data_IF_901593045195
#
_entry.id   IF_901593045195
#
_cell.length_a   1.000
_cell.length_b   1.000
_cell.length_c   1.000
_cell.angle_alpha   90.00
_cell.angle_beta   90.00
_cell.angle_gamma   90.00
#
_symmetry.space_group_name_H-M   'P 1'
#
loop_
_entity.id
_entity.type
_entity.pdbx_description
1 polymer ?
#
# COMPACT_ATOMS: atom_id res chain seq x y z
N UNK A 1 -31.91 2.67 -27.49
CA UNK A 1 -30.68 3.40 -27.64
C UNK A 1 -30.43 3.49 -26.02
N UNK A 2 -29.32 2.20 -25.43
CA UNK A 2 -28.91 2.09 -24.10
C UNK A 2 -28.10 3.36 -23.44
N UNK A 3 -28.21 3.91 -23.15
CA UNK A 3 -27.09 5.01 -22.43
C UNK A 3 -25.74 3.92 -22.02
N UNK A 4 -24.63 4.20 -22.69
CA UNK A 4 -23.65 3.56 -21.65
C UNK A 4 -23.47 4.33 -20.33
N UNK A 5 -23.74 3.63 -18.70
CA UNK A 5 -23.68 3.86 -17.72
C UNK A 5 -21.93 4.54 -17.97
N UNK A 6 -21.69 5.19 -17.41
CA UNK A 6 -20.31 5.83 -17.50
C UNK A 6 -19.61 4.89 -16.86
N UNK A 7 -18.49 4.23 -16.53
CA UNK A 7 -18.10 3.27 -16.42
C UNK A 7 -16.45 4.31 -15.18
N UNK A 8 -16.93 4.05 -13.78
CA UNK A 8 -16.30 4.54 -12.77
C UNK A 8 -14.97 3.72 -12.58
N UNK A 9 -13.70 4.56 -13.23
CA UNK A 9 -12.30 4.02 -13.01
C UNK A 9 -11.59 4.35 -11.85
N UNK A 10 -11.45 4.16 -10.83
CA UNK A 10 -10.72 4.12 -9.92
C UNK A 10 -8.80 4.01 -10.39
N UNK A 11 -8.22 5.05 -10.33
CA UNK A 11 -7.21 4.91 -10.90
C UNK A 11 -6.02 4.14 -9.83
N UNK A 12 -5.28 3.60 -10.30
CA UNK A 12 -4.41 2.38 -9.76
C UNK A 12 -3.37 3.11 -8.46
N UNK A 13 -3.39 5.12 -8.65
CA UNK A 13 -2.93 5.34 -8.10
C UNK A 13 -3.46 6.26 -6.60
N UNK A 14 -4.41 6.37 -7.40
CA UNK A 14 -5.94 6.85 -5.75
C UNK A 14 -6.08 5.81 -4.60
N UNK A 15 -5.68 4.66 -4.77
CA UNK A 15 -5.61 3.23 -4.44
C UNK A 15 -4.07 3.34 -3.48
N UNK A 16 -2.98 3.49 -4.22
CA UNK A 16 -1.55 3.57 -3.35
C UNK A 16 -1.63 4.93 -2.81
N UNK A 17 -2.14 5.84 -2.92
CA UNK A 17 -2.28 7.21 -2.06
C UNK A 17 -2.91 6.42 -0.84
N UNK A 18 -4.26 5.45 -0.49
CA UNK A 18 -5.06 5.11 0.13
C UNK A 18 -4.14 4.29 0.87
N UNK A 19 -3.63 3.44 0.33
CA UNK A 19 -2.83 2.50 1.27
C UNK A 19 -1.68 3.04 2.13
N UNK A 20 -0.84 3.99 1.12
CA UNK A 20 0.32 5.24 1.78
C UNK A 20 -0.15 5.24 2.86
N UNK A 21 -1.56 6.51 3.10
CA UNK A 21 -2.07 6.73 4.19
C UNK A 21 -2.18 5.68 5.55
N UNK A 22 -3.17 4.86 4.88
CA UNK A 22 -3.30 3.67 5.77
C UNK A 22 -2.23 3.22 6.90
N UNK A 23 -0.42 2.82 5.92
CA UNK A 23 0.53 1.91 6.35
C UNK A 23 0.77 3.40 7.47
N UNK A 24 0.79 4.93 6.87
CA UNK A 24 1.21 5.60 7.93
C UNK A 24 0.71 5.60 9.47
N UNK A 25 -0.46 5.38 9.48
CA UNK A 25 -1.40 5.22 10.57
C UNK A 25 -1.14 4.04 11.90
N UNK A 26 -0.41 2.83 11.09
CA UNK A 26 -0.32 1.52 11.63
C UNK A 26 1.50 2.33 11.99
N UNK A 27 1.97 3.77 13.59
CA UNK A 27 2.89 4.14 14.21
C UNK A 27 4.18 3.09 14.30
N UNK A 28 3.60 1.76 14.31
CA UNK A 28 4.93 1.11 14.52
C UNK A 28 5.41 0.64 13.36
N UNK A 29 5.39 0.43 12.57
CA UNK A 29 6.03 0.63 11.00
C UNK A 29 6.25 2.25 10.33
N UNK A 30 8.11 1.94 10.81
CA UNK A 30 8.90 3.46 9.86
C UNK A 30 8.50 3.06 8.83
N UNK A 31 7.79 3.45 7.92
CA UNK A 31 8.06 3.55 6.55
C UNK A 31 9.22 4.72 6.54
N UNK A 32 9.77 4.51 6.84
CA UNK A 32 11.46 5.30 6.01
C UNK A 32 11.99 4.76 4.58
N UNK A 33 12.11 5.06 3.62
CA UNK A 33 12.64 5.27 2.61
C UNK A 33 13.92 5.11 2.89
N UNK A 34 14.37 4.08 3.25
CA UNK A 34 16.23 3.44 3.52
C UNK A 34 17.18 3.74 2.18
N UNK A 35 17.47 4.80 1.32
CA UNK A 35 18.49 4.55 0.61
C UNK A 35 18.65 6.22 -0.09
N UNK A 36 18.91 7.33 0.28
CA UNK A 36 19.02 8.76 -0.33
C UNK A 36 20.00 8.34 -1.81
N UNK A 37 19.86 7.22 -2.10
CA UNK A 37 20.46 7.00 -3.54
C UNK A 37 19.50 6.44 -4.86
N UNK A 38 18.25 5.88 -3.90
CA UNK A 38 17.15 5.57 -5.37
C UNK A 38 15.75 6.95 -5.37
N UNK A 39 15.97 8.11 -4.53
CA UNK A 39 15.18 9.40 -4.58
C UNK A 39 15.06 9.62 -6.19
N UNK A 40 16.09 9.52 -7.04
CA UNK A 40 16.16 10.33 -8.29
C UNK A 40 15.47 9.63 -9.49
N UNK A 41 14.95 7.98 -9.29
CA UNK A 41 14.50 7.55 -10.82
C UNK A 41 13.09 7.05 -10.05
N UNK A 42 12.78 7.53 -8.74
CA UNK A 42 11.54 7.09 -8.31
C UNK A 42 10.53 8.26 -9.06
N UNK A 43 11.02 9.46 -9.46
CA UNK A 43 10.74 10.89 -9.69
C UNK A 43 9.75 10.84 -11.06
N UNK A 44 9.28 10.14 -11.49
CA UNK A 44 8.27 10.40 -12.74
C UNK A 44 7.42 9.33 -12.61
N UNK A 45 7.18 8.41 -11.79
CA UNK A 45 6.16 7.38 -12.08
C UNK A 45 5.09 7.31 -10.79
N UNK A 46 4.86 8.28 -9.98
CA UNK A 46 3.52 8.15 -9.42
C UNK A 46 3.57 6.69 -8.19
N UNK A 47 4.74 6.81 -7.84
CA UNK A 47 4.62 4.98 -7.39
C UNK A 47 4.93 5.68 -5.45
N UNK A 48 3.89 5.57 -4.47
CA UNK A 48 3.92 6.13 -3.28
C UNK A 48 5.02 5.56 -2.63
N UNK A 49 6.05 5.50 -2.10
CA UNK A 49 6.41 5.11 -1.45
C UNK A 49 6.86 3.44 -0.84
N UNK A 50 7.35 2.60 -2.41
CA UNK A 50 7.26 1.45 -1.88
C UNK A 50 6.11 0.19 -1.68
N UNK A 51 5.18 0.64 -2.43
CA UNK A 51 3.79 0.33 -2.32
C UNK A 51 3.26 0.63 -3.74
N UNK A 52 2.76 -0.66 -4.55
CA UNK A 52 2.52 -1.33 -6.11
C UNK A 52 1.98 -2.04 -5.92
N UNK A 53 0.55 -1.68 -7.04
CA UNK A 53 -0.87 -1.55 -7.13
C UNK A 53 -1.04 -2.25 -8.29
N UNK A 54 -1.97 -3.36 -8.23
CA UNK A 54 -2.26 -4.09 -9.83
C UNK A 54 -3.75 -4.23 -9.47
N UNK A 55 -4.41 -4.17 -10.63
CA UNK A 55 -6.09 -4.06 -10.67
C UNK A 55 -6.06 -5.21 -11.72
N UNK A 56 -6.73 -6.22 -11.45
CA UNK A 56 -6.96 -7.31 -12.56
C UNK A 56 -8.85 -7.83 -12.45
N UNK A 57 -9.51 -7.69 -13.39
CA UNK A 57 -10.70 -8.17 -13.16
C UNK A 57 -11.19 -7.49 -12.11
N UNK A 58 -11.29 -6.24 -12.03
CA UNK A 58 -11.84 -5.28 -10.54
C UNK A 58 -11.27 -6.00 -8.88
N UNK A 59 -10.48 -7.22 -9.07
CA UNK A 59 -9.38 -7.32 -8.26
C UNK A 59 -8.12 -6.70 -7.79
N UNK A 60 -8.10 -6.26 -6.44
CA UNK A 60 -7.08 -5.29 -5.80
C UNK A 60 -6.02 -6.03 -5.60
N UNK A 61 -4.87 -5.79 -5.71
CA UNK A 61 -3.45 -6.40 -5.45
C UNK A 61 -2.32 -6.06 -4.91
N UNK A 62 -2.46 -5.62 -3.67
CA UNK A 62 -1.31 -4.85 -3.32
C UNK A 62 0.00 -5.32 -2.43
N UNK A 63 1.18 -4.99 -3.22
CA UNK A 63 2.56 -5.22 -2.80
C UNK A 63 3.39 -4.22 -2.19
N UNK A 64 3.63 -4.15 -0.75
CA UNK A 64 4.34 -3.28 0.07
C UNK A 64 5.41 -3.79 0.70
N UNK A 65 6.58 -2.72 0.65
CA UNK A 65 8.17 -2.81 0.90
C UNK A 65 7.66 -2.01 2.48
N UNK A 66 8.01 -2.76 3.56
CA UNK A 66 8.19 -1.90 4.52
C UNK A 66 9.90 -2.29 5.56
N UNK A 67 9.69 -1.18 6.45
CA UNK A 67 10.81 -1.12 7.66
C UNK A 67 10.17 -1.72 8.72
N UNK A 68 10.68 -2.35 9.76
CA UNK A 68 9.82 -2.70 11.08
C UNK A 68 10.99 -2.35 12.24
N UNK A 69 10.55 -1.56 12.95
CA UNK A 69 11.21 -1.40 14.37
C UNK A 69 11.63 -2.51 15.04
N UNK A 70 13.04 -2.81 15.39
CA UNK A 70 13.52 -3.48 16.40
C UNK A 70 12.51 -3.61 17.95
N UNK A 71 12.45 -4.92 18.32
CA UNK A 71 11.33 -5.04 19.44
C UNK A 71 9.74 -5.25 19.17
N UNK A 72 9.74 -4.68 18.02
CA UNK A 72 8.04 -5.09 17.53
C UNK A 72 7.52 -6.84 16.96
N UNK A 73 6.56 -7.78 17.24
CA UNK A 73 6.68 -8.54 16.57
C UNK A 73 5.92 -8.15 15.08
N UNK A 74 7.10 -9.00 14.55
CA UNK A 74 7.25 -9.15 12.94
C UNK A 74 5.45 -9.23 12.46
N UNK A 75 5.05 -10.47 12.67
CA UNK A 75 3.96 -10.94 12.49
C UNK A 75 2.62 -10.23 12.75
N UNK A 76 2.83 -9.11 13.90
CA UNK A 76 1.29 -8.87 14.94
C UNK A 76 1.52 -7.37 13.58
N UNK A 77 2.69 -6.61 13.44
CA UNK A 77 2.86 -5.41 12.38
C UNK A 77 2.02 -5.93 11.31
N UNK A 78 2.70 -6.80 10.97
CA UNK A 78 2.42 -7.59 9.21
C UNK A 78 0.80 -7.41 8.84
N UNK A 79 0.34 -8.47 10.42
CA UNK A 79 -1.49 -8.76 10.49
C UNK A 79 -2.26 -7.12 10.32
N UNK A 80 -1.39 -6.38 11.11
CA UNK A 80 -2.27 -5.33 11.80
C UNK A 80 -2.41 -4.30 10.47
N UNK A 81 -0.91 -4.38 9.80
CA UNK A 81 -1.06 -3.60 8.47
C UNK A 81 -1.62 -4.20 7.43
N UNK A 82 -1.99 -5.38 7.00
CA UNK A 82 -2.68 -5.63 6.07
C UNK A 82 -4.54 -5.85 5.82
N UNK A 83 -4.80 -5.79 7.74
CA UNK A 83 -5.97 -5.31 8.31
C UNK A 83 -6.47 -4.19 7.84
N UNK A 84 -5.35 -2.84 8.05
CA UNK A 84 -5.80 -1.62 8.11
C UNK A 84 -5.90 -1.12 6.33
N UNK A 85 -5.02 -1.34 5.83
CA UNK A 85 -4.45 -1.19 4.28
C UNK A 85 -6.13 -1.97 3.68
N UNK A 86 -6.45 -3.02 4.06
CA UNK A 86 -7.77 -3.72 3.22
C UNK A 86 -8.83 -2.72 3.42
N UNK A 87 -9.45 -2.70 4.80
CA UNK A 87 -10.38 -1.86 5.39
C UNK A 87 -10.50 -0.11 4.66
N UNK A 88 -9.37 0.04 4.58
CA UNK A 88 -8.92 1.96 4.41
C UNK A 88 -9.69 1.69 2.55
N UNK A 89 -8.66 0.38 2.07
CA UNK A 89 -9.30 0.61 0.82
C UNK A 89 -10.60 0.07 0.06
N UNK A 90 -11.27 -1.09 0.68
CA UNK A 90 -12.35 -1.32 0.46
C UNK A 90 -13.55 -0.27 1.01
N UNK A 91 -13.29 0.32 2.05
CA UNK A 91 -14.45 1.60 2.85
C UNK A 91 -13.86 3.01 1.53
N UNK A 92 -12.99 2.57 1.06
CA UNK A 92 -13.37 4.30 0.21
C UNK A 92 -13.70 4.05 -1.11
N UNK A 93 -12.84 3.01 -1.47
CA UNK A 93 -12.95 2.88 -2.96
C UNK A 93 -14.65 1.83 -3.31
N UNK A 94 -14.65 0.92 -2.43
CA UNK A 94 -15.55 -0.17 -2.27
C UNK A 94 -15.03 -1.02 -3.72
N UNK A 95 -14.00 -1.15 -3.63
CA UNK A 95 -13.23 -2.49 -4.72
C UNK A 95 -12.56 -3.17 -3.39
N UNK A 96 -12.84 -5.01 -4.01
CA UNK A 96 -12.73 -5.92 -2.97
C UNK A 96 -11.17 -6.12 -3.33
N UNK A 97 -10.55 -6.64 -1.49
CA UNK A 97 -8.80 -6.67 -2.20
C UNK A 97 -8.54 -7.79 -1.98
N UNK A 98 -7.98 -8.48 -3.02
CA UNK A 98 -7.86 -10.19 -3.25
C UNK A 98 -6.81 -11.11 -2.49
N UNK A 99 -5.57 -9.65 -2.47
CA UNK A 99 -4.31 -9.85 -1.81
C UNK A 99 -3.64 -8.77 -1.06
N UNK A 100 -3.29 -9.04 -0.31
CA UNK A 100 -1.86 -7.72 0.51
C UNK A 100 -0.92 -8.64 0.79
N UNK A 101 0.24 -8.54 -0.22
CA UNK A 101 1.77 -8.88 0.35
C UNK A 101 2.80 -8.09 0.59
N UNK A 102 2.77 -8.06 2.33
CA UNK A 102 3.96 -7.51 3.01
C UNK A 102 4.92 -7.78 3.25
N UNK A 103 6.23 -6.94 2.30
CA UNK A 103 7.90 -7.12 2.27
C UNK A 103 8.72 -6.86 3.25
N UNK A 104 9.17 -7.56 4.36
CA UNK A 104 9.95 -6.69 5.29
C UNK A 104 11.24 -6.69 4.96
N UNK A 105 11.58 -5.45 4.28
CA UNK A 105 13.33 -5.17 3.64
C UNK A 105 14.42 -5.09 4.95
N UNK A 106 13.86 -4.33 6.13
CA UNK A 106 14.80 -4.05 7.08
C UNK A 106 14.22 -4.15 8.75
N UNK A 107 15.02 -4.13 9.26
CA UNK A 107 14.76 -4.56 10.43
C UNK A 107 15.35 -2.65 11.25
N UNK A 108 15.05 -1.88 11.36
CA UNK A 108 15.40 -0.68 12.03
C UNK A 108 15.82 -0.88 13.67
N UNK A 109 17.17 -0.67 13.58
CA UNK A 109 17.65 -1.12 15.18
C UNK A 109 17.60 0.31 15.45
N UNK A 110 17.12 0.98 17.08
CA UNK A 110 17.48 2.41 17.44
C UNK A 110 18.86 2.97 18.04
#
# INVERSE_FOLDING_TARGET
MVEKLGEIRVADQVIAVIAGVAVEEVLEVSVRSGGLYQDLAKKINGGSKGISVSMVEDKVTIDMRVSVKYGAPIHHVCHTLQEKVKDAVETLTGLWVDAINVRVETIEIK
#
